data_IF_326987889563
#
_entry.id   IF_326987889563
#
_cell.length_a   1.000
_cell.length_b   1.000
_cell.length_c   1.000
_cell.angle_alpha   90.00
_cell.angle_beta   90.00
_cell.angle_gamma   90.00
#
_symmetry.space_group_name_H-M   'P 1'
#
loop_
_entity.id
_entity.type
_entity.pdbx_description
1 polymer ?
#
# COMPACT_ATOMS: atom_id res chain seq x y z
N UNK A 1 -13.65 -1.57 7.55
CA UNK A 1 -13.11 -0.24 6.83
C UNK A 1 -14.88 -0.20 6.00
N UNK A 2 -15.17 0.71 5.84
CA UNK A 2 -16.83 1.16 5.05
C UNK A 2 -15.68 1.42 3.57
N UNK A 3 -16.72 0.74 2.41
CA UNK A 3 -16.92 1.39 1.03
C UNK A 3 -18.46 2.13 1.07
N UNK A 4 -18.43 2.92 0.31
CA UNK A 4 -19.68 3.58 0.00
C UNK A 4 -20.06 2.49 -1.13
N UNK A 5 -21.67 2.37 -0.91
CA UNK A 5 -22.35 1.74 -1.87
C UNK A 5 -22.87 2.54 -3.17
N UNK A 6 -22.30 2.05 -4.07
CA UNK A 6 -22.24 2.10 -5.35
C UNK A 6 -23.58 2.43 -5.94
N UNK A 7 -24.29 3.19 -6.91
CA UNK A 7 -25.58 3.81 -7.65
C UNK A 7 -25.45 3.06 -8.53
N UNK A 8 -25.36 2.35 -9.65
CA UNK A 8 -25.21 1.68 -11.06
C UNK A 8 -26.34 1.92 -12.01
N UNK A 9 -27.59 3.12 -11.70
CA UNK A 9 -28.23 3.13 -12.00
C UNK A 9 -28.44 4.41 -12.24
N UNK A 10 -27.42 5.36 -11.05
CA UNK A 10 -27.42 6.91 -11.74
C UNK A 10 -26.19 7.19 -12.10
N UNK A 11 -25.10 6.07 -12.24
CA UNK A 11 -23.89 6.30 -12.68
C UNK A 11 -24.16 5.28 -14.47
N UNK A 12 -22.96 6.76 -14.80
CA UNK A 12 -23.23 7.06 -16.46
C UNK A 12 -21.06 7.14 -16.77
N UNK A 13 -21.14 6.88 -18.11
CA UNK A 13 -19.28 6.74 -18.32
C UNK A 13 -18.44 7.65 -17.95
N UNK A 14 -19.66 9.46 -17.66
CA UNK A 14 -18.73 10.48 -17.00
C UNK A 14 -19.04 10.97 -15.76
N UNK A 15 -20.03 10.53 -15.04
CA UNK A 15 -20.64 10.86 -14.17
C UNK A 15 -21.10 9.13 -13.16
N UNK A 16 -19.99 9.19 -12.19
CA UNK A 16 -19.99 8.19 -10.33
C UNK A 16 -20.90 9.47 -9.17
N UNK A 17 -22.04 7.99 -9.36
CA UNK A 17 -22.82 8.34 -8.32
C UNK A 17 -22.51 7.03 -7.31
N UNK A 18 -22.52 7.59 -6.25
CA UNK A 18 -22.02 6.53 -4.43
C UNK A 18 -22.67 7.40 -3.50
N UNK A 19 -22.91 6.45 -2.48
CA UNK A 19 -23.45 6.78 -1.03
C UNK A 19 -22.63 8.10 -0.73
N UNK A 20 -23.31 9.25 -0.37
CA UNK A 20 -22.60 10.51 0.57
C UNK A 20 -22.25 9.89 2.01
N UNK A 21 -20.82 10.01 1.99
CA UNK A 21 -20.06 9.98 3.27
C UNK A 21 -19.82 10.56 4.24
N UNK A 22 -20.25 10.72 5.42
CA UNK A 22 -20.36 12.05 6.35
C UNK A 22 -19.10 11.58 7.28
N UNK A 23 -18.36 12.44 7.41
CA UNK A 23 -17.09 12.61 8.37
C UNK A 23 -15.86 13.53 8.29
N UNK A 24 -14.73 13.59 8.62
CA UNK A 24 -13.21 14.19 8.30
C UNK A 24 -12.40 13.60 7.58
N UNK A 25 -11.69 14.43 6.68
CA UNK A 25 -10.34 13.83 5.62
C UNK A 25 -9.69 13.56 7.05
N UNK A 26 -9.23 11.77 6.86
CA UNK A 26 -8.28 10.98 7.63
C UNK A 26 -7.04 12.02 7.86
N UNK A 27 -6.55 12.79 6.89
CA UNK A 27 -5.15 13.68 6.70
C UNK A 27 -5.57 15.04 7.38
N UNK A 28 -6.48 15.39 7.83
CA UNK A 28 -6.60 16.58 8.55
C UNK A 28 -7.60 16.45 10.22
N UNK A 29 -7.88 14.76 10.27
CA UNK A 29 -8.77 15.07 11.84
C UNK A 29 -7.17 14.71 12.64
N UNK A 30 -8.04 15.07 14.15
CA UNK A 30 -7.22 15.14 15.10
C UNK A 30 -7.65 14.38 16.17
N UNK A 31 -8.42 13.55 15.66
CA UNK A 31 -9.01 12.45 16.60
C UNK A 31 -8.10 11.46 16.79
N UNK A 32 -8.02 10.91 17.97
CA UNK A 32 -7.07 10.14 18.79
C UNK A 32 -7.39 8.43 18.59
N UNK A 33 -8.34 8.64 17.46
CA UNK A 33 -8.09 7.18 17.00
C UNK A 33 -7.51 7.09 15.60
N UNK A 34 -6.93 8.21 14.92
CA UNK A 34 -6.31 8.31 13.76
C UNK A 34 -5.52 7.19 13.49
N UNK A 35 -4.43 7.21 14.23
CA UNK A 35 -3.22 5.85 14.60
C UNK A 35 -3.83 4.44 14.04
N UNK A 36 -4.83 4.63 15.33
CA UNK A 36 -5.89 3.09 14.82
C UNK A 36 -6.12 2.67 13.27
N UNK A 37 -6.36 3.68 12.89
CA UNK A 37 -7.67 3.86 11.74
C UNK A 37 -6.56 3.66 10.25
N UNK A 38 -4.81 4.04 10.38
CA UNK A 38 -4.51 4.37 9.94
C UNK A 38 -2.96 3.07 9.47
N UNK A 39 -3.24 2.29 10.91
CA UNK A 39 -3.24 0.82 11.10
C UNK A 39 -3.84 0.26 10.14
N UNK A 40 -5.15 -0.06 10.49
CA UNK A 40 -6.51 -0.73 9.73
C UNK A 40 -6.29 -0.34 7.97
N UNK A 41 -5.53 0.86 7.59
CA UNK A 41 -5.69 1.00 6.40
C UNK A 41 -4.48 0.21 5.62
N UNK A 42 -3.18 0.18 6.31
CA UNK A 42 -2.09 -0.83 5.86
C UNK A 42 -2.66 -1.51 6.11
N UNK A 43 -3.48 -2.06 7.06
CA UNK A 43 -3.64 -4.08 7.06
C UNK A 43 -4.16 -3.99 5.84
N UNK A 44 -5.15 -2.95 5.38
CA UNK A 44 -6.36 -3.55 4.32
C UNK A 44 -5.58 -3.07 3.26
N UNK A 45 -4.66 -2.08 2.73
CA UNK A 45 -3.62 -2.31 1.58
C UNK A 45 -2.91 -3.54 1.53
N UNK A 46 -2.55 -3.91 2.70
CA UNK A 46 -1.24 -4.92 2.36
C UNK A 46 -2.12 -6.41 2.00
N UNK A 47 -3.20 -6.49 2.36
CA UNK A 47 -4.50 -7.59 2.48
C UNK A 47 -5.14 -7.34 0.96
N UNK A 48 -5.38 -6.60 0.04
CA UNK A 48 -5.25 -5.89 -0.84
C UNK A 48 -4.23 -6.78 -1.70
N UNK A 49 -2.94 -6.68 -1.33
CA UNK A 49 -1.68 -6.68 -2.61
C UNK A 49 -1.26 -8.08 -2.41
N UNK A 50 -1.28 -8.38 -0.79
CA UNK A 50 -0.52 -9.64 -0.77
C UNK A 50 -1.70 -10.65 -0.91
N UNK A 51 -3.01 -10.78 -0.01
CA UNK A 51 -4.12 -11.88 -0.19
C UNK A 51 -4.71 -11.78 -1.21
N UNK A 52 -5.36 -10.71 -1.38
CA UNK A 52 -6.33 -10.99 -2.68
C UNK A 52 -5.79 -10.97 -3.91
N UNK A 53 -4.66 -10.54 -4.38
CA UNK A 53 -4.12 -9.74 -5.40
C UNK A 53 -4.92 -9.02 -6.32
N UNK A 54 -5.90 -8.14 -5.54
CA UNK A 54 -6.78 -6.73 -6.26
C UNK A 54 -6.16 -6.02 -5.37
N UNK A 55 -5.44 -4.87 -5.82
CA UNK A 55 -5.00 -3.55 -5.42
C UNK A 55 -5.03 -2.27 -5.60
N UNK A 56 -5.52 -1.66 -4.80
CA UNK A 56 -5.37 -0.38 -4.52
C UNK A 56 -4.21 0.57 -5.07
N UNK A 57 -3.85 0.65 -6.10
CA UNK A 57 -2.63 1.75 -6.27
C UNK A 57 -2.36 3.20 -5.95
N UNK A 58 -3.48 3.61 -5.41
CA UNK A 58 -3.35 5.21 -4.84
C UNK A 58 -3.68 5.37 -3.77
N UNK A 59 -3.48 4.55 -2.36
CA UNK A 59 -3.58 4.97 -0.92
C UNK A 59 -3.49 6.46 -0.65
N UNK A 60 -4.21 7.61 -1.57
CA UNK A 60 -3.97 8.72 -0.86
C UNK A 60 -5.15 9.38 -0.30
N UNK A 61 -3.98 10.10 1.45
CA UNK A 61 -4.73 10.32 2.04
C UNK A 61 -6.09 11.25 2.33
N UNK A 62 -6.14 12.05 0.58
CA UNK A 62 -7.16 12.55 0.20
C UNK A 62 -8.79 11.69 -0.11
N UNK A 63 -8.26 10.47 -0.25
CA UNK A 63 -9.47 8.93 -0.78
C UNK A 63 -9.75 8.81 0.56
N UNK A 64 -9.34 8.86 1.82
CA UNK A 64 -9.85 8.88 3.29
C UNK A 64 -10.23 9.14 4.25
N UNK A 65 -11.48 8.54 4.58
CA UNK A 65 -12.27 9.75 5.43
C UNK A 65 -12.63 8.64 7.03
N UNK A 66 -12.21 9.35 8.06
CA UNK A 66 -12.80 8.58 9.44
C UNK A 66 -14.36 9.31 9.22
N UNK A 67 -15.10 8.80 9.54
CA UNK A 67 -16.49 8.31 9.56
C UNK A 67 -16.91 8.50 11.20
N UNK A 68 -17.86 9.37 11.77
CA UNK A 68 -18.65 10.20 13.21
C UNK A 68 -18.80 8.87 13.97
N UNK A 69 -18.98 7.57 13.47
CA UNK A 69 -18.83 6.03 13.97
C UNK A 69 -17.24 5.43 14.47
N UNK A 70 -15.91 6.22 14.05
CA UNK A 70 -14.72 5.71 14.19
C UNK A 70 -14.19 4.71 13.12
N UNK A 71 -15.01 5.02 11.29
CA UNK A 71 -14.57 3.49 10.85
C UNK A 71 -13.45 4.55 9.51
N UNK A 72 -12.52 3.93 9.08
CA UNK A 72 -12.19 4.31 8.15
C UNK A 72 -12.79 4.24 6.78
N UNK A 73 -13.12 5.06 5.72
CA UNK A 73 -13.66 4.51 5.20
C UNK A 73 -13.06 5.37 3.58
N UNK A 74 -12.90 4.26 2.65
CA UNK A 74 -12.31 4.71 1.40
C UNK A 74 -13.10 4.79 0.12
N UNK A 75 -12.90 5.95 -0.34
CA UNK A 75 -13.38 6.68 -1.38
C UNK A 75 -13.74 6.46 -2.94
N UNK A 76 -12.43 6.32 -3.13
CA UNK A 76 -11.86 6.21 -4.84
C UNK A 76 -11.04 4.61 -5.21
N UNK A 77 -11.15 3.83 -5.98
CA UNK A 77 -11.68 2.89 -6.73
C UNK A 77 -10.65 3.19 -7.63
N UNK A 78 -10.43 3.99 -8.22
CA UNK A 78 -10.31 4.48 -10.00
C UNK A 78 -8.67 3.99 -10.31
N UNK A 79 -7.59 3.31 -9.65
CA UNK A 79 -6.83 2.80 -9.37
C UNK A 79 -6.46 1.27 -8.76
N UNK A 80 -7.89 0.69 -9.28
CA UNK A 80 -7.61 -1.02 -9.15
C UNK A 80 -6.55 -1.45 -10.31
N UNK A 81 -5.64 -2.54 -9.68
CA UNK A 81 -5.00 -3.35 -10.43
C UNK A 81 -4.87 -5.22 -9.51
N UNK A 82 -5.20 -5.64 -11.00
CA UNK A 82 -4.51 -7.06 -10.46
C UNK A 82 -3.06 -7.59 -9.95
N UNK A 83 -2.80 -8.04 -9.40
CA UNK A 83 -2.07 -8.92 -9.13
C UNK A 83 -1.58 -10.35 -9.53
N UNK A 84 -0.52 -10.94 -10.22
CA UNK A 84 -0.55 -12.36 -10.42
C UNK A 84 0.12 -13.37 -9.16
N UNK A 85 -0.29 -14.43 -8.57
CA UNK A 85 0.46 -15.24 -7.76
C UNK A 85 2.04 -14.62 -8.24
N UNK A 86 2.31 -14.68 -8.84
CA UNK A 86 4.18 -14.70 -9.40
C UNK A 86 4.44 -13.79 -8.63
N UNK A 87 4.15 -12.50 -8.55
CA UNK A 87 4.10 -11.04 -8.63
C UNK A 87 3.34 -11.02 -6.74
N UNK A 88 2.85 -11.65 -6.27
CA UNK A 88 2.53 -11.21 -4.83
C UNK A 88 3.49 -11.69 -4.10
N UNK A 89 3.93 -13.51 -4.76
CA UNK A 89 5.22 -14.38 -4.11
C UNK A 89 6.39 -13.17 -4.04
N UNK A 90 6.82 -12.91 -5.22
CA UNK A 90 7.79 -11.74 -5.72
C UNK A 90 7.56 -10.54 -4.73
N UNK A 91 6.33 -9.49 -4.14
CA UNK A 91 6.53 -9.10 -3.26
C UNK A 91 6.78 -9.39 -1.90
N UNK A 92 5.89 -10.41 -2.00
CA UNK A 92 6.44 -10.91 -0.24
C UNK A 92 7.67 -11.80 -0.15
N UNK A 93 8.76 -12.17 -0.78
CA UNK A 93 9.97 -12.11 -0.84
C UNK A 93 11.20 -10.49 -0.87
N UNK A 94 10.48 -9.77 -1.75
CA UNK A 94 11.05 -8.27 -1.16
C UNK A 94 10.67 -7.32 -0.23
N UNK A 95 9.87 -7.85 0.36
CA UNK A 95 9.34 -7.19 1.73
C UNK A 95 10.32 -7.74 2.75
N UNK A 96 10.75 -9.49 2.97
CA UNK A 96 11.60 -10.05 3.43
C UNK A 96 13.15 -9.60 3.69
N UNK A 97 13.56 -9.55 2.32
CA UNK A 97 14.83 -9.14 2.06
C UNK A 97 15.39 -7.74 2.49
N UNK A 98 14.34 -6.86 2.44
CA UNK A 98 13.91 -5.25 2.74
C UNK A 98 13.99 -5.27 4.60
N UNK A 99 13.22 -5.96 4.96
CA UNK A 99 13.18 -5.88 6.84
C UNK A 99 14.54 -6.72 7.34
N UNK A 100 14.90 -7.58 6.46
CA UNK A 100 15.95 -8.47 6.98
C UNK A 100 17.39 -7.67 6.28
N UNK A 101 17.08 -6.19 5.31
CA UNK A 101 18.09 -5.77 4.65
C UNK A 101 19.44 -6.28 3.78
N UNK A 102 18.87 -7.57 2.94
CA UNK A 102 19.49 -8.28 2.19
C UNK A 102 19.19 -7.27 0.74
N UNK A 103 20.08 -6.07 0.79
CA UNK A 103 20.25 -5.25 -0.34
C UNK A 103 20.23 -5.81 -1.89
N UNK A 104 21.39 -6.87 -1.59
CA UNK A 104 21.73 -7.28 -3.00
C UNK A 104 20.42 -7.72 -3.40
N UNK A 105 19.99 -8.64 -2.72
CA UNK A 105 18.38 -9.58 -3.15
C UNK A 105 17.41 -8.78 -3.38
N UNK A 106 17.09 -7.88 -3.06
CA UNK A 106 16.55 -6.70 -3.36
C UNK A 106 16.69 -6.08 -5.00
N UNK A 107 17.90 -6.11 -5.08
CA UNK A 107 18.07 -6.01 -6.44
C UNK A 107 17.76 -7.25 -7.70
N UNK A 108 17.79 -8.81 -7.40
CA UNK A 108 17.29 -9.52 -7.92
C UNK A 108 15.57 -9.40 -7.73
N UNK A 109 14.58 -9.19 -6.79
CA UNK A 109 13.64 -9.13 -6.45
C UNK A 109 13.11 -7.77 -7.33
N UNK A 110 14.09 -6.63 -7.84
CA UNK A 110 13.41 -5.41 -8.97
C UNK A 110 13.19 -6.32 -10.39
N UNK A 111 14.35 -7.70 -10.74
CA UNK A 111 13.86 -8.18 -12.15
C UNK A 111 13.03 -9.13 -11.65
N UNK A 112 12.92 -9.81 -10.63
CA UNK A 112 11.66 -10.80 -11.09
C UNK A 112 10.52 -10.37 -10.65
N UNK A 113 10.04 -8.76 -10.35
CA UNK A 113 8.91 -8.17 -10.37
C UNK A 113 8.81 -7.41 -11.48
N UNK A 114 9.52 -7.59 -12.30
CA UNK A 114 9.95 -7.10 -13.62
C UNK A 114 9.75 -5.62 -13.69
N UNK A 115 10.18 -4.41 -12.52
CA UNK A 115 10.74 -3.49 -12.55
C UNK A 115 12.22 -3.26 -12.98
N UNK A 116 12.89 -3.98 -12.93
CA UNK A 116 14.19 -4.17 -13.73
C UNK A 116 14.25 -5.20 -14.99
N UNK A 117 14.42 -4.64 -16.19
CA UNK A 117 15.16 -6.13 -17.07
C UNK A 117 16.12 -6.97 -16.73
N UNK A 118 15.74 -8.20 -16.77
CA UNK A 118 16.73 -9.68 -16.36
C UNK A 118 17.76 -9.09 -16.53
N UNK A 119 18.26 -8.70 -17.89
CA UNK A 119 19.66 -8.43 -18.50
C UNK A 119 20.12 -7.60 -18.01
N UNK A 120 20.16 -6.52 -17.32
CA UNK A 120 20.87 -5.22 -16.71
C UNK A 120 21.29 -5.99 -15.19
N UNK A 121 22.53 -5.61 -15.23
CA UNK A 121 23.12 -5.38 -14.05
C UNK A 121 23.30 -4.32 -12.45
N UNK A 122 22.52 -4.68 -11.46
CA UNK A 122 22.11 -4.57 -10.42
C UNK A 122 22.72 -4.13 -9.16
N UNK A 123 24.31 -4.76 -9.21
CA UNK A 123 25.33 -4.23 -8.71
C UNK A 123 25.88 -2.92 -8.07
N UNK A 124 25.32 -2.13 -9.14
CA UNK A 124 26.06 -0.18 -9.53
C UNK A 124 24.79 0.42 -8.56
N UNK A 125 23.34 -0.18 -8.61
CA UNK A 125 22.54 0.67 -7.88
C UNK A 125 22.20 -0.13 -6.04
N UNK A 126 22.87 -1.42 -6.03
CA UNK A 126 22.98 -1.62 -4.49
C UNK A 126 23.30 -0.45 -3.39
N UNK A 127 24.29 0.22 -3.54
CA UNK A 127 24.64 0.95 -2.61
C UNK A 127 24.09 2.32 -2.47
N UNK A 128 23.24 2.65 -3.52
CA UNK A 128 22.01 3.91 -3.68
C UNK A 128 21.16 3.25 -2.98
N UNK A 129 20.26 2.12 -3.18
CA UNK A 129 19.53 1.54 -2.59
C UNK A 129 19.41 1.01 -1.19
N UNK A 130 20.98 0.60 -0.32
CA UNK A 130 21.06 0.47 1.29
C UNK A 130 20.98 1.94 1.80
N UNK A 131 21.32 3.09 0.86
CA UNK A 131 21.09 4.11 1.64
C UNK A 131 19.72 4.52 1.59
N UNK A 132 19.22 4.22 0.76
CA UNK A 132 17.52 5.01 0.57
C UNK A 132 16.81 4.17 2.09
N UNK A 133 16.48 2.79 1.71
CA UNK A 133 16.53 1.75 2.73
C UNK A 133 17.01 2.10 4.26
N UNK A 134 17.95 2.11 4.39
CA UNK A 134 18.36 1.99 5.57
C UNK A 134 17.88 3.68 6.45
N UNK A 135 17.81 3.99 5.83
CA UNK A 135 17.29 5.65 6.17
C UNK A 135 16.06 5.40 6.45
N UNK A 136 15.57 4.92 5.40
CA UNK A 136 13.58 5.13 6.02
C UNK A 136 13.43 3.44 6.65
N UNK A 137 14.38 3.15 7.18
CA UNK A 137 14.37 1.53 8.24
C UNK A 137 14.49 2.45 9.48
N UNK A 138 15.74 3.49 9.54
CA UNK A 138 16.25 4.19 10.91
C UNK A 138 15.25 5.31 11.31
N UNK A 139 14.22 5.60 10.49
CA UNK A 139 12.99 6.48 11.00
C UNK A 139 11.80 6.41 11.33
N UNK A 140 11.72 5.04 10.78
CA UNK A 140 9.93 4.13 11.57
C UNK A 140 10.48 2.98 12.63
N UNK A 141 9.30 2.44 12.71
CA UNK A 141 9.22 1.44 13.82
C UNK A 141 9.97 0.06 13.68
N UNK A 142 10.13 0.10 12.20
CA UNK A 142 10.90 -1.15 11.70
C UNK A 142 12.28 -1.62 12.75
N UNK A 143 12.88 -1.05 13.43
CA UNK A 143 13.64 -1.42 14.38
C UNK A 143 13.88 -2.28 15.67
N UNK A 144 11.79 -2.58 15.79
CA UNK A 144 11.68 -3.91 16.69
C UNK A 144 11.34 -4.92 15.90
N UNK A 145 11.10 -5.15 14.79
CA UNK A 145 10.95 -6.37 14.03
C UNK A 145 12.10 -7.19 13.36
N UNK A 146 12.47 -8.10 14.22
CA UNK A 146 13.55 -9.23 14.41
C UNK A 146 13.13 -10.32 14.37
N UNK A 147 13.00 -11.23 12.88
CA UNK A 147 12.48 -12.51 12.91
C UNK A 147 13.99 -13.41 13.02
N UNK A 148 14.52 -12.91 13.78
CA UNK A 148 15.61 -14.09 14.31
C UNK A 148 15.05 -14.93 15.85
#
# INVERSE_FOLDING_TARGET
VKIPKNYPEYTTRRVHVAEWVYGEKLAQSTADDVLDLVNVGVVTYLTQLLGEGFFHADPHPGNMIRTPDGQLCILDFGLMTEVTDDQKYGMIEAIVHLINRDYTDIGQDFKNLDFIPADVDVEPIIPALTRVFDAALAGGGAKSINFN
#
